data_IF_145500877689
#
_entry.id   IF_145500877689
#
_cell.length_a   1.000
_cell.length_b   1.000
_cell.length_c   1.000
_cell.angle_alpha   90.00
_cell.angle_beta   90.00
_cell.angle_gamma   90.00
#
_symmetry.space_group_name_H-M   'P 1'
#
loop_
_entity.id
_entity.type
_entity.pdbx_description
1 polymer ?
#
# COMPACT_ATOMS: atom_id res chain seq x y z
N UNK A 1 7.87 17.53 0.63
CA UNK A 1 6.34 16.81 0.31
C UNK A 1 6.62 16.45 -0.65
N UNK A 2 5.91 15.16 -1.04
CA UNK A 2 6.17 14.17 -2.31
C UNK A 2 5.30 14.11 -3.25
N UNK A 3 5.50 14.45 -4.42
CA UNK A 3 4.56 14.86 -5.16
C UNK A 3 4.41 13.46 -6.38
N UNK A 4 3.26 13.99 -7.13
CA UNK A 4 3.47 12.63 -8.30
C UNK A 4 4.29 12.97 -9.29
N UNK A 5 5.11 11.98 -9.87
CA UNK A 5 6.00 11.90 -10.42
C UNK A 5 5.37 12.32 -12.16
N UNK A 6 4.69 11.55 -12.75
CA UNK A 6 3.96 11.68 -14.13
C UNK A 6 4.47 10.53 -15.37
N UNK A 7 5.40 9.37 -13.78
CA UNK A 7 5.73 8.35 -14.84
C UNK A 7 5.88 7.02 -13.76
N UNK A 8 6.00 5.62 -14.31
CA UNK A 8 6.15 4.03 -13.07
C UNK A 8 7.40 4.84 -12.11
N UNK A 9 7.02 4.79 -11.23
CA UNK A 9 7.76 4.96 -9.80
C UNK A 9 7.64 3.73 -8.60
N UNK A 10 8.99 3.45 -8.32
CA UNK A 10 8.99 2.69 -6.83
C UNK A 10 8.57 3.80 -5.21
N UNK A 11 7.91 3.55 -4.41
CA UNK A 11 8.36 4.30 -3.28
C UNK A 11 8.77 3.01 -2.41
N UNK A 12 9.11 3.64 -1.38
CA UNK A 12 9.52 2.93 -0.11
C UNK A 12 9.49 3.04 1.17
N UNK A 13 8.84 2.82 2.20
CA UNK A 13 8.99 2.75 3.40
C UNK A 13 8.54 1.81 4.31
N UNK A 14 8.95 2.25 5.68
CA UNK A 14 9.20 0.68 7.19
C UNK A 14 7.74 1.54 8.16
N UNK A 15 7.18 0.51 8.62
CA UNK A 15 6.39 0.48 9.47
C UNK A 15 6.35 -0.62 10.80
N UNK A 16 6.09 -0.44 11.81
CA UNK A 16 6.77 -0.94 13.69
C UNK A 16 5.54 -2.35 13.08
N UNK A 17 5.06 -3.52 13.73
CA UNK A 17 4.43 -4.35 13.88
C UNK A 17 3.49 -3.68 14.81
N UNK A 18 2.17 -3.82 14.92
CA UNK A 18 0.96 -3.08 15.35
C UNK A 18 1.23 -4.25 16.95
N UNK A 19 1.51 -3.72 18.21
CA UNK A 19 1.28 -4.81 19.23
C UNK A 19 -0.21 -5.85 19.38
N UNK A 20 -1.28 -5.36 18.72
CA UNK A 20 -2.35 -6.31 18.46
C UNK A 20 -2.63 -7.10 17.63
N UNK A 21 -3.32 -8.27 18.05
CA UNK A 21 -3.26 -9.21 16.97
C UNK A 21 -4.81 -9.41 16.26
N UNK A 22 -4.63 -8.31 15.37
CA UNK A 22 -5.95 -7.34 14.93
C UNK A 22 -5.59 -7.98 13.18
N UNK A 23 -7.01 -7.96 12.37
CA UNK A 23 -6.50 -8.64 10.69
C UNK A 23 -6.31 -7.14 10.34
N UNK A 24 -4.87 -6.75 9.76
CA UNK A 24 -4.42 -5.15 8.56
C UNK A 24 -4.94 -5.61 7.82
N UNK A 25 -5.32 -4.37 6.64
CA UNK A 25 -4.93 -3.96 5.90
C UNK A 25 -4.65 -2.72 4.96
N UNK A 26 -4.02 -3.00 4.16
CA UNK A 26 -3.08 -1.68 3.42
C UNK A 26 -4.20 -0.61 2.85
N UNK A 27 -4.57 0.36 3.04
CA UNK A 27 -5.53 1.31 1.76
C UNK A 27 -4.33 2.21 0.81
N UNK A 28 -4.50 1.52 -0.38
CA UNK A 28 -3.72 2.22 -1.43
C UNK A 28 -4.82 3.59 -1.79
N UNK A 29 -5.36 4.29 -0.96
CA UNK A 29 -5.86 5.55 -1.50
C UNK A 29 -5.23 6.73 -2.03
N UNK A 30 -5.30 7.65 -2.55
CA UNK A 30 -4.25 8.59 -3.30
C UNK A 30 -3.87 7.94 -4.19
N UNK A 31 -3.02 6.89 -4.72
CA UNK A 31 -2.73 5.89 -5.88
C UNK A 31 -3.41 5.74 -6.97
N UNK A 32 -2.50 5.09 -7.93
CA UNK A 32 -3.11 4.75 -9.39
C UNK A 32 -3.58 3.27 -9.45
N UNK A 33 -2.59 2.77 -9.88
CA UNK A 33 -2.48 1.26 -9.90
C UNK A 33 -1.25 0.63 -9.89
N UNK A 34 -1.32 -0.24 -9.61
CA UNK A 34 0.11 -1.25 -9.42
C UNK A 34 0.52 -2.56 -8.55
N UNK A 35 1.72 -2.24 -7.86
CA UNK A 35 1.46 -4.04 -7.44
C UNK A 35 2.62 -3.52 -5.65
N UNK A 36 1.70 -4.18 -4.78
CA UNK A 36 2.62 -3.96 -3.58
C UNK A 36 3.09 -5.12 -2.66
N UNK A 37 4.81 -4.87 -2.43
CA UNK A 37 5.49 -6.18 -1.46
C UNK A 37 5.91 -5.64 -0.41
N UNK A 38 5.67 -6.77 0.79
CA UNK A 38 5.85 -6.52 2.01
C UNK A 38 6.87 -7.41 2.46
N UNK A 39 8.11 -6.76 3.22
CA UNK A 39 9.23 -7.80 3.27
C UNK A 39 9.75 -8.54 2.54
N UNK A 40 9.55 -8.17 1.20
CA UNK A 40 9.82 -8.91 -0.07
C UNK A 40 9.14 -9.96 -1.18
N UNK A 41 8.06 -9.53 -0.45
CA UNK A 41 6.85 -11.09 -0.41
C UNK A 41 5.44 -9.94 -1.37
N UNK A 42 5.29 -10.98 -2.45
CA UNK A 42 3.62 -10.22 -3.24
C UNK A 42 3.06 -10.04 -2.85
N UNK A 43 2.38 -8.57 -2.17
CA UNK A 43 0.76 -8.47 -1.21
C UNK A 43 -0.18 -8.44 -2.25
N UNK A 44 0.29 -8.13 -3.42
CA UNK A 44 -1.36 -8.22 -4.23
C UNK A 44 -1.22 -6.80 -5.48
N UNK A 45 -1.81 -6.71 -5.96
CA UNK A 45 -2.32 -5.72 -7.08
C UNK A 45 -3.07 -4.64 -6.62
N UNK A 46 -3.07 -3.56 -6.92
CA UNK A 46 -4.51 -2.29 -6.78
C UNK A 46 -4.44 -1.47 -7.56
N UNK A 47 -6.30 -0.76 -7.77
CA UNK A 47 -6.36 -0.31 -8.42
C UNK A 47 -7.40 0.50 -7.96
N UNK A 48 -6.98 1.88 -7.66
CA UNK A 48 -7.75 2.76 -7.03
C UNK A 48 -8.28 3.79 -7.92
N UNK A 49 -7.49 4.58 -8.78
CA UNK A 49 -7.70 5.29 -9.95
C UNK A 49 -7.00 5.33 -11.15
N UNK A 50 -7.45 6.21 -12.17
CA UNK A 50 -6.92 6.10 -13.61
C UNK A 50 -5.57 6.93 -13.74
N UNK A 51 -5.45 6.97 -14.76
CA UNK A 51 -4.07 8.00 -14.83
C UNK A 51 -4.15 9.14 -14.77
N UNK A 52 -5.68 9.66 -14.73
CA UNK A 52 -6.32 11.11 -14.85
C UNK A 52 -6.59 11.06 -12.97
N UNK A 53 -6.31 10.43 -12.25
CA UNK A 53 -7.28 10.85 -10.95
C UNK A 53 -8.32 9.93 -10.28
N UNK A 54 -9.09 9.72 -11.81
CA UNK A 54 -10.12 9.56 -11.77
C UNK A 54 -10.53 8.03 -10.97
N UNK A 55 -11.28 8.16 -9.78
CA UNK A 55 -11.50 6.81 -8.94
C UNK A 55 -11.66 5.71 -9.71
N UNK A 56 -11.45 4.96 -9.46
CA UNK A 56 -11.85 3.14 -10.30
C UNK A 56 -12.88 2.05 -8.97
N UNK A 57 -14.53 2.22 -8.89
CA UNK A 57 -14.97 1.27 -8.34
C UNK A 57 -15.28 0.24 -8.48
N UNK A 58 -15.25 -1.09 -7.82
CA UNK A 58 -15.09 -0.93 -6.61
C UNK A 58 -13.36 -0.92 -6.18
N UNK A 59 -12.76 -0.02 -5.60
CA UNK A 59 -11.00 -0.25 -4.89
C UNK A 59 -11.25 -0.73 -3.20
N UNK A 60 -10.53 -1.81 -3.51
CA UNK A 60 -10.35 -2.80 -2.14
C UNK A 60 -9.09 -2.63 -1.48
N UNK A 61 -9.12 -2.81 -0.21
CA UNK A 61 -7.98 -2.65 0.53
C UNK A 61 -7.00 -3.99 0.40
N UNK A 62 -6.04 -3.82 0.68
CA UNK A 62 -4.82 -5.40 0.51
C UNK A 62 -4.95 -5.37 1.93
N UNK A 63 -5.49 -7.03 1.90
CA UNK A 63 -5.33 -7.23 3.26
C UNK A 63 -3.64 -7.71 3.49
N UNK A 64 -3.44 -7.30 4.69
CA UNK A 64 -1.86 -7.77 5.35
C UNK A 64 -2.04 -9.41 6.01
N UNK A 65 -1.24 -10.41 5.72
CA UNK A 65 -0.82 -11.60 6.57
C UNK A 65 -0.40 -11.44 7.57
N UNK A 66 -0.80 -11.79 8.98
CA UNK A 66 -0.15 -11.68 10.05
C UNK A 66 1.12 -12.48 9.85
N UNK A 67 1.42 -13.29 9.39
CA UNK A 67 2.55 -14.47 9.31
C UNK A 67 3.64 -13.57 8.69
N UNK A 68 3.64 -12.76 7.54
CA UNK A 68 4.15 -12.06 6.89
C UNK A 68 5.46 -11.25 7.35
N UNK A 69 4.79 -10.34 9.00
CA UNK A 69 5.20 -9.32 9.96
C UNK A 69 6.23 -10.08 10.41
N UNK A 70 7.16 -9.23 10.53
CA UNK A 70 8.70 -9.45 11.42
C UNK A 70 8.07 -8.92 13.13
N UNK A 71 8.04 -10.06 13.51
CA UNK A 71 7.74 -9.79 15.54
C UNK A 71 8.44 -8.62 15.88
N UNK A 72 9.59 -8.46 15.88
CA UNK A 72 10.49 -7.23 16.56
C UNK A 72 11.27 -6.03 15.96
N UNK A 73 10.48 -6.27 14.72
CA UNK A 73 11.15 -5.38 13.70
C UNK A 73 10.17 -4.22 12.62
N UNK A 74 10.86 -3.57 11.99
CA UNK A 74 9.98 -2.70 10.81
C UNK A 74 9.93 -3.61 9.73
N UNK A 75 8.73 -3.70 9.59
CA UNK A 75 7.98 -4.15 7.99
C UNK A 75 8.62 -3.16 7.08
N UNK A 76 9.11 -3.47 6.34
CA UNK A 76 9.39 -2.82 4.59
C UNK A 76 8.08 -3.07 3.77
N UNK A 77 7.84 -1.85 3.30
CA UNK A 77 6.78 -1.88 2.42
C UNK A 77 7.69 -0.96 0.68
N UNK A 78 7.28 -1.96 -0.24
CA UNK A 78 7.66 -1.46 -1.05
C UNK A 78 6.18 -1.35 -2.40
N UNK A 79 5.88 0.25 -3.24
CA UNK A 79 4.90 0.14 -3.76
C UNK A 79 5.04 0.64 -5.27
N UNK A 80 4.95 -0.09 -6.19
CA UNK A 80 4.71 -0.10 -7.81
C UNK A 80 3.92 1.03 -7.74
N UNK A 81 3.87 2.48 -8.70
CA UNK A 81 2.79 2.80 -9.32
C UNK A 81 3.02 3.34 -10.58
N UNK A 82 2.01 2.86 -11.28
CA UNK A 82 2.36 2.89 -12.78
C UNK A 82 2.00 4.50 -13.41
N UNK A 83 1.33 5.18 -12.76
CA UNK A 83 1.73 6.18 -13.36
C UNK A 83 2.04 7.86 -12.16
N UNK A 84 2.84 7.24 -11.06
CA UNK A 84 3.87 7.47 -10.11
C UNK A 84 2.93 8.92 -8.86
N UNK A 85 1.80 8.21 -8.91
CA UNK A 85 1.32 8.54 -7.77
C UNK A 85 2.35 8.80 -6.09
N UNK A 86 2.40 9.75 -5.90
CA UNK A 86 2.72 9.50 -4.31
C UNK A 86 2.03 8.84 -3.48
N UNK A 87 2.20 8.29 -2.51
CA UNK A 87 1.73 7.41 -1.43
C UNK A 87 1.85 8.03 -0.27
N UNK A 88 1.03 9.37 -0.68
CA UNK A 88 0.67 10.72 0.83
C UNK A 88 -0.81 9.82 1.63
N UNK A 89 -1.30 9.38 0.96
CA UNK A 89 -2.07 8.81 1.95
C UNK A 89 -2.48 7.38 2.43
N UNK A 90 -1.44 6.68 1.57
CA UNK A 90 -0.97 4.95 1.94
C UNK A 90 -1.03 5.11 3.61
N UNK A 91 -2.03 4.29 4.65
CA UNK A 91 -2.32 3.63 5.68
C UNK A 91 -2.18 2.22 5.88
N UNK A 92 -1.89 1.67 6.74
CA UNK A 92 -1.81 0.57 7.14
C UNK A 92 -3.06 0.64 7.94
N UNK A 93 -3.92 -0.43 8.42
CA UNK A 93 -5.52 0.20 9.06
C UNK A 93 -5.89 -1.60 9.40
N UNK A 94 -6.61 -1.38 10.67
CA UNK A 94 -7.76 -2.65 10.85
C UNK A 94 -8.68 -2.90 9.92
N UNK A 95 -8.86 -3.91 9.86
CA UNK A 95 -9.78 -4.37 8.69
C UNK A 95 -11.28 -3.79 9.67
N UNK A 96 -11.91 -3.41 8.76
CA UNK A 96 -13.34 -2.60 9.09
C UNK A 96 -14.30 -3.33 8.63
N UNK A 97 -14.75 -4.71 9.36
CA UNK A 97 -16.53 -5.60 8.49
C UNK A 97 -17.60 -4.59 9.27
#
# INVERSE_FOLDING_TARGET
KLSNTNKPSWWKSSFPTPDTRVALELDCSGLSKGQVYLNGQALGRYFVSDAKGKSVDPSLPLPIPFAWLNEDGANELVIFDEHGFAPTKVKVGVTRR
#
